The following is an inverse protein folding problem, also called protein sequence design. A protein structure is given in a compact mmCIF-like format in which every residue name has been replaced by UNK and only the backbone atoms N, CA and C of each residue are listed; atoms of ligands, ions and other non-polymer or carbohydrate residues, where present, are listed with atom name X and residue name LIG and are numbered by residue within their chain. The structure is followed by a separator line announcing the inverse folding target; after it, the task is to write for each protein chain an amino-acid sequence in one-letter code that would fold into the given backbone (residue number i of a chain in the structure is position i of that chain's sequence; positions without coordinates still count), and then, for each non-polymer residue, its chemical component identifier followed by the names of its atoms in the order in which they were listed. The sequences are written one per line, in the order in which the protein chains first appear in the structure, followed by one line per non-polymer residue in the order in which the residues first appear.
data_IF_118036645210
#
_entry.id   IF_118036645210
#
_cell.length_a   1.000
_cell.length_b   1.000
_cell.length_c   1.000
_cell.angle_alpha   90.00
_cell.angle_beta   90.00
_cell.angle_gamma   90.00
#
_symmetry.space_group_name_H-M   'P 1'
#
loop_
_entity.id
_entity.type
_entity.pdbx_description
1 polymer ?
#
# COMPACT_ATOMS: atom_id res chain seq x y z
N UNK A 1 -25.50 -14.15 -29.46
CA UNK A 1 -24.12 -12.90 -29.59
C UNK A 1 -23.45 -12.34 -28.87
N UNK A 2 -22.40 -12.45 -28.90
CA UNK A 2 -22.02 -10.99 -27.38
C UNK A 2 -21.65 -9.90 -27.76
N UNK A 3 -21.77 -9.09 -27.47
CA UNK A 3 -21.40 -7.40 -27.59
C UNK A 3 -20.38 -7.35 -26.74
N UNK A 4 -19.79 -5.86 -26.89
CA UNK A 4 -18.77 -6.06 -26.17
C UNK A 4 -18.64 -4.11 -26.26
N UNK A 5 -18.59 -3.68 -25.38
CA UNK A 5 -18.16 -2.46 -25.01
C UNK A 5 -16.97 -2.32 -24.29
N UNK A 6 -16.03 -1.87 -24.96
CA UNK A 6 -14.50 -1.15 -24.53
C UNK A 6 -14.23 -0.71 -24.28
N UNK A 7 -13.50 0.02 -23.45
CA UNK A 7 -12.62 1.69 -22.74
C UNK A 7 -10.98 1.16 -23.01
N UNK A 8 -10.80 2.22 -23.38
CA UNK A 8 -9.54 3.05 -23.12
C UNK A 8 -9.35 4.12 -22.46
N UNK A 9 -8.95 4.17 -21.11
CA UNK A 9 -9.16 4.75 -19.71
C UNK A 9 -8.52 6.15 -19.97
N UNK A 10 -8.83 7.28 -19.58
CA UNK A 10 -7.96 8.66 -18.97
C UNK A 10 -8.57 8.60 -17.40
N UNK A 11 -7.48 9.74 -17.11
CA UNK A 11 -7.91 10.43 -15.83
C UNK A 11 -8.97 11.68 -16.24
N UNK A 12 -10.93 11.34 -15.77
CA UNK A 12 -11.77 11.71 -16.11
C UNK A 12 -12.47 11.81 -17.32
N UNK A 13 -12.30 11.09 -17.99
CA UNK A 13 -12.34 10.88 -19.61
C UNK A 13 -12.26 9.68 -19.91
N UNK A 14 -12.86 8.92 -20.90
CA UNK A 14 -12.50 7.65 -22.19
C UNK A 14 -12.53 7.92 -23.14
N UNK A 15 -12.28 7.04 -23.95
CA UNK A 15 -12.75 6.82 -25.45
C UNK A 15 -12.93 5.12 -24.99
N UNK A 16 -14.46 4.81 -25.99
CA UNK A 16 -15.46 3.64 -26.05
C UNK A 16 -15.62 3.54 -27.09
N UNK A 17 -15.66 2.17 -27.49
CA UNK A 17 -16.38 1.69 -28.55
C UNK A 17 -16.82 0.31 -28.29
N UNK A 18 -18.15 0.48 -29.20
CA UNK A 18 -19.31 -1.15 -29.25
C UNK A 18 -19.30 -1.54 -30.27
N UNK A 19 -18.83 -2.96 -30.29
CA UNK A 19 -18.36 -4.30 -31.49
C UNK A 19 -19.32 -5.54 -30.65
N UNK A 20 -19.67 -5.90 -32.47
CA UNK A 20 -20.57 -7.56 -31.63
C UNK A 20 -18.89 -8.67 -31.74
N UNK A 21 -19.35 -10.04 -31.14
CA UNK A 21 -18.18 -10.96 -31.46
C UNK A 21 -17.83 -11.46 -32.88
N UNK A 22 -18.49 -10.37 -34.01
CA UNK A 22 -17.51 -10.63 -35.14
C UNK A 22 -16.90 -9.81 -35.84
N UNK A 23 -16.54 -8.69 -34.73
CA UNK A 23 -15.87 -7.39 -34.90
C UNK A 23 -16.68 -6.44 -35.55
N UNK A 24 -17.97 -6.46 -35.86
CA UNK A 24 -18.54 -5.12 -36.51
C UNK A 24 -18.81 -4.51 -35.65
N UNK A 25 -18.79 -3.10 -36.10
CA UNK A 25 -18.78 -1.68 -35.17
C UNK A 25 -20.30 -0.81 -34.98
N UNK A 26 -20.38 -1.30 -33.99
CA UNK A 26 -22.07 -0.92 -33.56
C UNK A 26 -21.88 0.55 -33.59
N UNK A 27 -20.88 1.25 -32.55
CA UNK A 27 -20.48 2.27 -31.84
C UNK A 27 -18.80 2.50 -32.23
N UNK A 28 -18.91 3.25 -32.96
CA UNK A 28 -17.75 3.98 -33.28
C UNK A 28 -16.75 4.17 -32.10
N UNK A 29 -15.27 4.98 -32.14
CA UNK A 29 -14.48 5.14 -31.20
C UNK A 29 -15.02 6.78 -30.75
N UNK A 30 -15.99 6.99 -29.32
CA UNK A 30 -16.56 7.76 -29.15
C UNK A 30 -15.44 8.53 -27.44
N UNK A 31 -15.68 9.42 -27.39
CA UNK A 31 -15.01 10.03 -25.58
C UNK A 31 -16.62 10.23 -25.06
N UNK A 32 -16.32 10.11 -24.43
CA UNK A 32 -17.05 9.94 -22.91
C UNK A 32 -16.29 10.64 -21.61
N UNK A 33 -17.19 11.19 -21.01
CA UNK A 33 -16.65 12.48 -19.32
C UNK A 33 -17.12 10.71 -18.80
N UNK A 34 -15.75 10.96 -17.36
CA UNK A 34 -16.68 10.25 -16.10
C UNK A 34 -17.50 11.19 -14.97
N UNK A 35 -18.74 11.26 -16.27
CA UNK A 35 -20.17 11.60 -15.72
C UNK A 35 -21.00 10.86 -15.53
N UNK A 36 -21.52 10.87 -14.69
CA UNK A 36 -22.89 9.78 -14.55
C UNK A 36 -23.98 9.89 -15.53
N UNK A 37 -24.52 10.95 -15.52
CA UNK A 37 -25.55 11.02 -16.59
C UNK A 37 -25.20 10.54 -17.88
N UNK A 38 -23.95 10.80 -18.51
CA UNK A 38 -23.02 10.66 -19.86
C UNK A 38 -22.94 9.09 -19.71
N UNK A 39 -22.89 8.19 -18.82
CA UNK A 39 -22.40 6.76 -18.27
C UNK A 39 -24.10 5.90 -18.25
N UNK A 40 -25.03 6.80 -17.56
CA UNK A 40 -26.38 6.05 -17.43
C UNK A 40 -26.62 6.48 -19.05
N UNK A 41 -26.85 7.05 -19.58
CA UNK A 41 -26.90 7.69 -21.01
C UNK A 41 -26.05 6.24 -22.34
N UNK A 42 -24.77 5.92 -22.09
CA UNK A 42 -24.71 4.94 -22.47
C UNK A 42 -24.95 3.50 -22.14
N UNK A 43 -25.24 3.40 -20.85
CA UNK A 43 -25.56 1.91 -20.42
C UNK A 43 -27.19 1.83 -20.97
N UNK A 44 -28.07 3.10 -21.20
CA UNK A 44 -29.13 2.97 -21.78
C UNK A 44 -29.47 2.23 -22.96
N UNK A 45 -28.34 2.65 -23.71
CA UNK A 45 -28.12 2.39 -24.88
C UNK A 45 -27.63 1.03 -25.05
N UNK A 46 -26.49 0.50 -24.47
CA UNK A 46 -25.68 -0.35 -24.23
C UNK A 46 -26.35 -2.04 -23.83
N UNK A 47 -27.33 -1.61 -23.10
CA UNK A 47 -28.19 -3.08 -22.27
C UNK A 47 -28.99 -2.90 -22.99
N UNK A 48 -29.58 -2.47 -24.42
CA UNK A 48 -30.26 -2.99 -25.21
C UNK A 48 -30.19 -4.24 -25.67
N UNK A 49 -28.76 -4.43 -26.37
CA UNK A 49 -28.11 -5.87 -26.42
C UNK A 49 -28.07 -6.51 -25.77
N UNK A 50 -28.23 -8.29 -25.95
CA UNK A 50 -28.12 -9.28 -25.09
C UNK A 50 -26.60 -9.59 -25.04
N UNK A 51 -26.43 -10.51 -23.67
CA UNK A 51 -24.53 -10.62 -23.55
C UNK A 51 -23.45 -9.97 -23.38
N UNK A 52 -24.12 -8.57 -23.05
CA UNK A 52 -23.01 -7.29 -23.26
C UNK A 52 -21.97 -7.53 -22.07
N UNK A 53 -20.92 -7.30 -22.14
CA UNK A 53 -19.39 -7.62 -21.51
C UNK A 53 -18.83 -6.22 -22.17
N UNK A 54 -17.97 -5.39 -20.25
CA UNK A 54 -17.64 -4.01 -20.94
C UNK A 54 -16.32 -4.79 -20.29
N UNK A 55 -15.40 -4.09 -21.27
CA UNK A 55 -13.74 -4.62 -20.78
C UNK A 55 -12.97 -3.15 -20.90
N UNK A 56 -11.87 -3.11 -20.12
CA UNK A 56 -11.20 -2.30 -20.14
C UNK A 56 -9.83 -2.30 -19.69
N UNK A 57 -8.86 -1.60 -19.87
CA UNK A 57 -7.03 -1.80 -19.82
C UNK A 57 -7.52 -1.41 -18.08
N UNK A 58 -6.51 -1.97 -17.10
CA UNK A 58 -6.54 -1.14 -16.19
C UNK A 58 -5.34 -0.50 -15.67
N UNK A 59 -5.56 0.88 -16.00
CA UNK A 59 -4.84 2.19 -15.65
C UNK A 59 -4.81 2.61 -14.42
N UNK A 60 -3.90 2.28 -14.13
CA UNK A 60 -3.69 3.00 -12.69
C UNK A 60 -4.86 2.88 -11.77
N UNK A 61 -5.84 3.88 -11.20
CA UNK A 61 -6.68 3.88 -10.33
C UNK A 61 -7.80 4.34 -11.09
N UNK A 62 -7.48 4.55 -12.55
CA UNK A 62 -8.89 5.83 -13.52
C UNK A 62 -9.68 4.67 -13.74
N UNK A 63 -9.46 3.45 -13.67
CA UNK A 63 -10.61 2.34 -14.55
C UNK A 63 -11.91 2.13 -13.08
N UNK A 64 -10.96 2.21 -12.04
CA UNK A 64 -11.74 2.13 -10.94
C UNK A 64 -13.83 2.72 -10.84
N UNK A 65 -13.55 3.78 -11.19
CA UNK A 65 -14.86 4.36 -11.12
C UNK A 65 -15.64 3.81 -12.24
N UNK A 66 -15.24 3.35 -13.46
CA UNK A 66 -16.31 2.65 -14.55
C UNK A 66 -16.31 1.30 -14.34
N UNK A 67 -15.32 0.99 -13.72
CA UNK A 67 -15.97 -1.25 -13.34
C UNK A 67 -16.68 -0.49 -12.70
N UNK A 68 -16.43 -0.08 -11.42
CA UNK A 68 -17.95 -0.09 -10.44
C UNK A 68 -18.80 0.12 -11.02
N UNK A 69 -19.28 1.10 -11.58
CA UNK A 69 -20.40 1.90 -12.54
C UNK A 69 -21.15 0.95 -12.78
N UNK A 70 -20.63 -0.35 -14.23
CA UNK A 70 -21.02 -1.25 -14.32
C UNK A 70 -21.25 -2.78 -13.80
N UNK A 71 -20.33 -3.03 -12.67
CA UNK A 71 -20.22 -4.18 -12.03
C UNK A 71 -21.60 -3.72 -11.07
N UNK A 72 -22.24 -2.62 -10.61
CA UNK A 72 -23.31 -2.55 -9.88
C UNK A 72 -24.53 -2.54 -11.00
N UNK A 73 -24.44 -2.39 -12.19
CA UNK A 73 -25.55 -2.34 -13.08
C UNK A 73 -25.42 -3.73 -13.33
N UNK A 74 -24.89 -4.78 -12.64
CA UNK A 74 -24.62 -6.50 -13.01
C UNK A 74 -24.30 -6.85 -14.16
N UNK A 75 -23.64 -6.10 -14.87
CA UNK A 75 -23.00 -6.26 -16.10
C UNK A 75 -21.41 -6.97 -16.34
N UNK A 76 -21.31 -8.19 -16.79
CA UNK A 76 -20.21 -8.34 -16.74
C UNK A 76 -18.74 -7.60 -17.38
N UNK A 77 -18.03 -7.54 -16.61
CA UNK A 77 -16.51 -6.42 -16.43
C UNK A 77 -15.49 -7.01 -16.36
N UNK A 78 -14.76 -7.00 -17.36
CA UNK A 78 -13.45 -7.61 -17.43
C UNK A 78 -12.12 -6.00 -17.38
N UNK A 79 -11.76 -6.58 -15.93
CA UNK A 79 -10.32 -5.56 -16.07
C UNK A 79 -9.11 -6.33 -16.77
N UNK A 80 -8.63 -5.65 -18.13
CA UNK A 80 -7.29 -6.41 -18.64
C UNK A 80 -6.25 -6.07 -18.18
N UNK A 81 -4.92 -7.23 -18.24
CA UNK A 81 -3.63 -7.11 -17.73
C UNK A 81 -3.14 -5.93 -19.09
N UNK A 82 -2.49 -4.52 -19.00
CA UNK A 82 -2.15 -3.82 -19.72
C UNK A 82 -0.81 -4.29 -20.12
N UNK A 83 -0.02 -5.21 -19.97
CA UNK A 83 1.17 -6.18 -20.65
C UNK A 83 0.79 -7.20 -21.41
N UNK A 84 -0.94 -7.47 -21.34
CA UNK A 84 -1.53 -8.74 -22.40
C UNK A 84 -1.92 -7.45 -23.48
N UNK A 85 -2.31 -6.60 -22.87
CA UNK A 85 -2.63 -5.34 -24.13
C UNK A 85 -1.73 -5.05 -24.68
N UNK A 86 -0.80 -4.82 -24.24
CA UNK A 86 0.36 -4.00 -24.91
C UNK A 86 1.01 -4.73 -25.75
N UNK A 87 1.60 -6.49 -25.59
CA UNK A 87 2.05 -7.25 -25.94
C UNK A 87 0.70 -7.62 -27.85
N UNK A 88 -0.11 -7.36 -27.54
CA UNK A 88 -1.47 -7.43 -28.72
C UNK A 88 -0.95 -6.45 -29.46
N UNK A 89 -0.85 -5.31 -28.58
CA UNK A 89 -0.60 -4.06 -29.69
C UNK A 89 0.78 -4.28 -30.62
N UNK A 90 1.22 -4.61 -30.00
CA UNK A 90 2.66 -4.85 -30.29
C UNK A 90 2.83 -6.01 -31.44
N UNK A 91 1.43 -6.79 -31.79
CA UNK A 91 1.34 -7.66 -32.98
C UNK A 91 0.94 -7.09 -34.13
N UNK A 92 0.46 -5.67 -33.68
CA UNK A 92 -0.93 -4.91 -34.44
C UNK A 92 -0.02 -3.79 -35.45
N UNK A 93 0.75 -3.10 -36.28
CA UNK A 93 1.02 -2.59 -36.32
C UNK A 93 1.20 -1.04 -36.34
N UNK A 94 1.85 -0.47 -35.94
CA UNK A 94 2.74 0.98 -35.71
C UNK A 94 1.60 2.60 -35.87
N UNK A 95 0.10 2.48 -35.92
CA UNK A 95 -0.76 2.99 -36.20
C UNK A 95 -0.74 3.89 -34.51
N UNK A 96 -0.35 5.23 -34.13
CA UNK A 96 -0.84 5.85 -32.69
C UNK A 96 -2.02 6.91 -32.78
N UNK A 97 -3.20 6.27 -32.55
CA UNK A 97 -4.11 6.99 -32.31
C UNK A 97 -4.68 6.66 -31.37
N UNK A 98 -4.73 7.55 -30.04
CA UNK A 98 -6.06 7.23 -29.35
C UNK A 98 -7.25 6.62 -29.50
N UNK A 99 -8.12 6.85 -30.42
CA UNK A 99 -9.43 6.69 -31.02
C UNK A 99 -9.72 5.04 -31.58
N UNK A 100 -8.34 4.34 -31.93
CA UNK A 100 -7.50 3.05 -32.28
C UNK A 100 -7.36 2.12 -30.85
N UNK A 101 -7.18 2.67 -30.12
CA UNK A 101 -6.43 1.62 -28.55
C UNK A 101 -7.94 1.00 -28.07
N UNK A 102 -9.17 1.45 -27.77
CA UNK A 102 -10.44 0.87 -27.33
C UNK A 102 -10.84 -0.27 -28.11
N UNK A 103 -10.51 -0.23 -29.69
CA UNK A 103 -10.93 -1.26 -30.77
C UNK A 103 -9.65 -2.27 -30.34
N UNK A 104 -8.40 -2.22 -30.16
CA UNK A 104 -7.44 -2.87 -30.02
C UNK A 104 -7.65 -3.98 -29.09
N UNK A 105 -7.81 -3.00 -27.35
CA UNK A 105 -8.38 -3.35 -26.83
C UNK A 105 -9.89 -4.63 -26.66
N UNK A 106 -10.40 -4.28 -27.20
CA UNK A 106 -11.50 -5.14 -28.14
C UNK A 106 -11.25 -6.04 -28.75
N UNK A 107 -10.46 -6.10 -29.52
CA UNK A 107 -9.96 -7.53 -30.19
C UNK A 107 -9.24 -8.37 -29.41
N UNK A 108 -7.93 -8.04 -28.54
CA UNK A 108 -7.55 -8.45 -27.70
C UNK A 108 -8.00 -9.19 -26.83
N UNK A 109 -9.26 -9.08 -26.27
CA UNK A 109 -10.42 -9.54 -25.64
C UNK A 109 -10.64 -11.05 -26.44
N UNK A 110 -11.14 -10.45 -27.86
CA UNK A 110 -11.57 -11.46 -28.61
C UNK A 110 -11.08 -12.50 -28.78
N UNK A 111 -9.65 -12.57 -28.99
CA UNK A 111 -8.41 -12.99 -29.27
C UNK A 111 -7.83 -13.92 -28.48
N UNK A 112 -7.93 -13.82 -27.30
CA UNK A 112 -7.31 -14.59 -26.00
C UNK A 112 -8.56 -15.20 -24.90
N UNK A 113 -9.60 -15.32 -25.05
CA UNK A 113 -10.83 -15.53 -24.29
C UNK A 113 -10.64 -16.75 -23.19
N UNK A 114 -9.39 -17.21 -23.55
CA UNK A 114 -9.32 -19.05 -22.74
C UNK A 114 -8.50 -18.09 -21.46
N UNK A 115 -7.66 -17.29 -21.64
CA UNK A 115 -6.51 -16.21 -20.48
C UNK A 115 -6.57 -15.55 -20.39
N UNK A 116 -7.53 -15.20 -19.84
CA UNK A 116 -8.18 -13.52 -19.47
C UNK A 116 -8.93 -13.26 -18.65
N UNK A 117 -9.80 -14.13 -17.36
CA UNK A 117 -10.40 -14.73 -16.80
C UNK A 117 -9.61 -13.87 -15.52
N UNK A 118 -9.54 -13.09 -15.28
CA UNK A 118 -8.97 -12.74 -13.46
C UNK A 118 -10.62 -12.73 -13.02
N UNK A 119 -10.97 -14.03 -12.39
CA UNK A 119 -11.97 -13.86 -11.36
C UNK A 119 -11.72 -12.97 -10.37
N UNK A 120 -12.74 -11.80 -9.89
CA UNK A 120 -12.49 -11.20 -8.66
C UNK A 120 -12.11 -11.89 -7.79
N UNK A 121 -10.90 -11.26 -7.06
CA UNK A 121 -10.36 -12.01 -5.94
C UNK A 121 -10.98 -11.27 -5.18
N UNK A 122 -11.44 -12.13 -4.21
CA UNK A 122 -11.99 -11.69 -2.69
C UNK A 122 -10.77 -10.76 -1.99
N UNK A 123 -10.01 -11.04 -1.86
CA UNK A 123 -8.71 -11.30 -1.05
C UNK A 123 -7.99 -9.38 -1.79
N UNK A 124 -8.52 -9.36 -2.93
CA UNK A 124 -7.95 -8.44 -3.54
C UNK A 124 -8.32 -6.52 -3.46
N UNK A 125 -9.66 -6.86 -2.72
CA UNK A 125 -10.26 -6.29 -1.30
C UNK A 125 -9.32 -5.20 -1.07
N UNK A 126 -8.53 -5.84 -0.01
CA UNK A 126 -7.61 -5.30 0.98
C UNK A 126 -5.95 -5.10 0.14
N UNK A 127 -6.03 -4.96 -1.03
CA UNK A 127 -4.72 -4.46 -1.16
C UNK A 127 -4.56 -3.09 -0.59
N UNK A 128 -4.97 -2.49 -0.86
CA UNK A 128 -5.68 -1.02 -0.43
C UNK A 128 -4.96 -0.98 0.50
N UNK A 129 -5.57 -1.81 1.69
CA UNK A 129 -4.53 -1.74 3.15
C UNK A 129 -3.20 -2.30 3.08
N UNK A 130 -2.83 -3.17 2.08
CA UNK A 130 -1.60 -3.58 2.32
C UNK A 130 -0.60 -2.52 1.85
N UNK A 131 -1.20 -1.61 0.28
CA UNK A 131 -0.26 -0.47 0.53
C UNK A 131 -0.31 0.35 1.14
N UNK A 132 -0.92 0.84 2.28
CA UNK A 132 -0.96 2.12 2.65
C UNK A 132 -0.30 1.49 4.27
N UNK A 133 -0.49 0.20 4.59
CA UNK A 133 1.12 -0.28 5.67
C UNK A 133 2.68 -0.30 5.09
N UNK A 134 3.00 -0.75 3.84
CA UNK A 134 4.08 -0.09 3.10
C UNK A 134 4.61 1.06 3.08
N UNK A 135 3.56 2.13 2.54
CA UNK A 135 3.77 3.97 2.81
C UNK A 135 3.81 4.17 4.51
N UNK A 136 3.31 3.75 5.38
CA UNK A 136 3.60 4.13 6.82
C UNK A 136 5.18 3.26 7.00
N UNK A 137 5.25 2.44 6.50
CA UNK A 137 6.21 1.67 7.00
C UNK A 137 7.35 2.96 6.29
N UNK A 138 8.08 2.92 5.20
CA UNK A 138 8.77 3.67 4.77
C UNK A 138 8.80 5.07 5.17
N UNK A 139 7.39 5.82 5.29
CA UNK A 139 7.63 7.12 6.10
C UNK A 139 8.12 6.76 7.25
N UNK A 140 8.18 5.78 8.26
CA UNK A 140 8.42 5.47 9.56
C UNK A 140 10.00 5.68 9.79
N UNK A 141 10.42 5.05 8.32
CA UNK A 141 11.91 4.85 8.18
C UNK A 141 12.53 5.98 7.93
N UNK A 142 11.95 6.69 7.71
CA UNK A 142 12.50 8.84 7.09
C UNK A 142 12.32 8.94 8.54
N UNK A 143 11.79 8.96 8.89
CA UNK A 143 11.22 9.68 10.27
C UNK A 143 12.06 9.09 11.29
N UNK A 144 12.28 7.76 11.06
CA UNK A 144 13.61 7.20 12.42
C UNK A 144 14.91 8.12 12.17
N UNK A 145 15.29 8.16 10.70
CA UNK A 145 16.74 8.74 9.99
C UNK A 145 16.61 10.22 10.72
N UNK A 146 15.36 11.10 10.51
CA UNK A 146 15.46 12.07 11.20
C UNK A 146 15.48 12.44 12.77
N UNK A 147 15.22 11.59 13.32
CA UNK A 147 15.35 11.59 14.31
C UNK A 147 16.43 11.30 15.47
N UNK A 148 17.11 10.32 14.55
CA UNK A 148 18.54 9.99 14.96
C UNK A 148 19.20 11.35 14.57
N UNK A 149 19.34 12.48 13.66
CA UNK A 149 19.80 13.41 13.36
C UNK A 149 19.55 14.04 14.27
N UNK A 150 18.32 14.46 14.76
CA UNK A 150 18.16 15.41 15.78
C UNK A 150 18.13 15.26 17.20
N UNK A 151 18.74 13.55 17.38
CA UNK A 151 19.46 13.56 18.84
C UNK A 151 20.48 13.91 18.77
N UNK A 152 21.60 13.35 18.16
CA UNK A 152 22.85 13.82 17.83
C UNK A 152 22.98 15.76 17.96
N UNK A 153 22.22 15.71 18.04
CA UNK A 153 21.85 17.37 17.90
C UNK A 153 21.76 17.96 19.42
N UNK A 154 20.62 17.14 19.74
CA UNK A 154 20.05 17.74 20.80
C UNK A 154 20.35 17.38 22.67
N UNK A 155 20.76 16.20 22.18
CA UNK A 155 21.17 15.28 23.18
C UNK A 155 21.83 13.61 22.96
N UNK A 156 23.06 13.71 22.19
CA UNK A 156 24.20 12.86 21.61
C UNK A 156 24.15 11.55 22.61
N UNK A 157 24.81 11.61 23.63
CA UNK A 157 24.29 10.69 24.73
C UNK A 157 23.02 9.59 24.96
N UNK A 158 21.78 10.23 24.45
CA UNK A 158 20.90 9.63 24.44
C UNK A 158 21.17 8.70 24.08
N UNK A 159 21.59 7.94 22.65
CA UNK A 159 22.17 6.61 22.48
C UNK A 159 22.58 5.47 23.59
N UNK A 160 23.40 6.02 24.32
CA UNK A 160 23.63 5.59 25.51
C UNK A 160 22.99 5.44 26.61
N UNK A 161 21.74 5.05 26.68
CA UNK A 161 20.58 4.96 27.58
C UNK A 161 19.77 4.10 27.22
N UNK A 162 19.30 3.78 25.95
CA UNK A 162 18.18 2.85 25.45
C UNK A 162 18.53 2.35 24.49
N UNK A 163 18.84 0.83 24.74
CA UNK A 163 19.27 -0.44 24.02
C UNK A 163 18.25 -0.36 22.20
N UNK A 164 17.04 0.18 22.62
CA UNK A 164 16.14 0.60 21.56
C UNK A 164 15.65 2.14 21.67
N UNK A 165 16.02 3.12 20.85
CA UNK A 165 15.81 4.22 20.89
C UNK A 165 14.35 4.43 20.13
N UNK A 166 13.32 3.83 19.81
CA UNK A 166 11.99 3.66 19.12
C UNK A 166 11.26 2.99 20.09
N UNK A 167 12.10 2.25 21.20
CA UNK A 167 10.68 1.86 22.17
C UNK A 167 10.08 2.59 23.16
N UNK A 168 8.94 2.81 23.31
CA UNK A 168 7.65 3.63 23.67
C UNK A 168 8.21 3.93 24.78
N UNK A 169 9.22 3.40 25.57
CA UNK A 169 10.06 4.75 26.82
C UNK A 169 10.93 5.45 26.46
N UNK A 170 11.88 4.82 25.44
CA UNK A 170 12.81 6.14 25.15
C UNK A 170 11.62 6.98 24.25
N UNK A 171 11.29 7.00 23.17
CA UNK A 171 10.11 8.13 22.83
C UNK A 171 9.48 8.90 23.91
N UNK A 172 8.62 8.24 24.71
CA UNK A 172 8.25 9.15 25.96
C UNK A 172 9.40 9.77 26.52
N UNK A 173 10.17 9.37 26.70
CA UNK A 173 11.18 9.73 27.57
C UNK A 173 11.18 11.24 27.00
N UNK A 174 12.45 11.35 25.70
CA UNK A 174 12.49 12.24 24.95
C UNK A 174 11.56 13.28 24.42
N UNK A 175 10.28 13.03 24.51
CA UNK A 175 9.13 13.44 23.99
C UNK A 175 9.34 14.49 25.47
N UNK A 176 9.06 14.25 26.47
CA UNK A 176 8.34 14.84 27.89
C UNK A 176 9.85 15.41 28.09
N UNK A 177 10.99 15.06 28.30
CA UNK A 177 12.52 15.70 28.33
C UNK A 177 13.10 15.77 27.30
N UNK A 178 12.70 16.66 26.02
CA UNK A 178 13.68 16.49 24.78
C UNK A 178 14.86 17.33 25.00
N UNK A 179 15.36 17.75 26.31
CA UNK A 179 17.05 18.09 26.54
C UNK A 179 16.89 18.21 27.70
N UNK A 180 18.53 17.66 28.06
CA UNK A 180 19.51 17.49 28.77
C UNK A 180 19.23 18.35 30.30
N UNK A 181 19.23 19.49 30.69
CA UNK A 181 19.00 20.31 31.37
C UNK A 181 17.22 20.29 32.17
N UNK A 182 16.25 19.78 31.04
CA UNK A 182 14.51 19.29 31.71
C UNK A 182 14.54 18.48 32.58
N UNK A 183 15.61 17.22 32.90
CA UNK A 183 16.07 16.66 33.61
C UNK A 183 17.01 16.32 34.66
N UNK A 184 17.94 16.89 34.35
CA UNK A 184 19.55 16.61 35.43
C UNK A 184 18.96 17.45 36.55
N UNK A 185 18.49 18.40 36.95
CA UNK A 185 18.15 19.00 38.36
C UNK A 185 17.09 18.00 39.24
N UNK A 186 15.99 17.26 38.37
CA UNK A 186 15.42 16.44 38.79
C UNK A 186 15.50 15.09 39.85
N UNK A 187 14.40 15.43 41.16
CA UNK A 187 14.59 14.26 42.09
C UNK A 187 14.90 12.93 41.32
N UNK A 188 15.76 11.87 41.93
CA UNK A 188 15.71 11.09 41.43
C UNK A 188 14.68 9.55 41.68
N UNK A 189 14.09 9.83 42.68
CA UNK A 189 13.17 9.18 42.83
C UNK A 189 11.61 10.02 41.94
N UNK A 190 11.55 10.89 41.47
CA UNK A 190 10.63 11.35 40.59
C UNK A 190 10.47 10.72 38.98
N UNK A 191 12.48 10.63 38.23
CA UNK A 191 12.68 10.31 37.25
C UNK A 191 12.27 8.65 37.28
N UNK A 192 12.43 7.96 38.69
CA UNK A 192 12.32 6.46 38.78
C UNK A 192 11.08 6.17 38.02
N UNK A 193 10.03 7.18 39.44
CA UNK A 193 8.54 6.95 39.37
C UNK A 193 7.90 7.49 37.97
N UNK A 194 8.68 8.03 36.83
CA UNK A 194 8.07 8.55 35.57
C UNK A 194 8.85 7.28 34.83
N UNK A 195 10.02 6.76 34.80
CA UNK A 195 10.16 5.39 33.93
C UNK A 195 8.95 4.62 34.13
N UNK A 196 9.19 3.94 35.62
CA UNK A 196 8.14 3.13 36.00
C UNK A 196 6.32 3.38 35.75
N UNK A 197 5.66 4.47 35.58
CA UNK A 197 4.67 3.93 35.27
C UNK A 197 4.55 4.52 33.68
N UNK A 198 5.68 5.14 32.87
CA UNK A 198 5.41 4.87 31.16
C UNK A 198 6.11 3.49 30.55
N UNK A 199 6.51 2.39 31.54
CA UNK A 199 7.15 1.23 30.99
C UNK A 199 6.52 0.14 31.75
N UNK A 200 4.66 0.90 32.23
CA UNK A 200 3.81 -0.38 33.30
C UNK A 200 4.54 -1.33 33.71
N UNK A 201 5.54 -1.03 34.58
CA UNK A 201 6.01 -1.89 35.69
C UNK A 201 5.71 -1.23 37.42
N UNK A 202 5.82 -2.47 38.18
CA UNK A 202 5.40 -2.19 39.61
C UNK A 202 6.39 -1.69 40.17
N UNK A 203 7.88 -1.75 39.93
CA UNK A 203 8.83 -1.28 40.37
C UNK A 203 9.97 -0.79 40.16
N UNK A 204 9.67 0.53 40.48
CA UNK A 204 10.63 1.86 40.29
C UNK A 204 12.09 1.64 40.41
N UNK A 205 12.23 0.85 41.42
CA UNK A 205 14.14 0.54 41.96
C UNK A 205 14.82 0.12 40.43
N UNK A 206 14.05 -0.45 39.90
CA UNK A 206 14.92 -1.26 38.47
C UNK A 206 15.33 -0.11 37.76
N UNK A 207 14.86 1.54 38.04
CA UNK A 207 15.63 1.89 36.91
C UNK A 207 16.98 3.12 38.07
N UNK A 208 16.62 2.64 39.19
CA UNK A 208 18.34 3.69 40.09
C UNK A 208 19.23 3.96 39.00
N UNK A 209 19.68 2.43 38.82
CA UNK A 209 21.22 2.98 37.74
C UNK A 209 20.75 3.69 36.82
N UNK A 210 19.60 3.21 35.84
CA UNK A 210 19.81 4.23 34.62
C UNK A 210 19.21 5.70 34.91
N UNK A 211 18.56 6.02 35.72
CA UNK A 211 18.25 6.95 36.56
C UNK A 211 19.82 8.25 36.78
N UNK A 212 20.78 6.90 37.33
CA UNK A 212 21.83 7.76 37.95
C UNK A 212 22.91 8.15 36.95
N UNK A 213 22.57 7.09 35.73
CA UNK A 213 23.39 7.14 34.18
C UNK A 213 23.17 8.70 33.32
N UNK A 214 21.91 8.07 33.40
CA UNK A 214 20.97 9.82 32.72
C UNK A 214 21.54 10.70 32.82
N UNK A 215 21.27 10.77 34.57
CA UNK A 215 22.03 12.43 34.77
C UNK A 215 23.49 13.09 34.81
N UNK A 216 24.67 11.74 34.91
CA UNK A 216 26.05 11.87 34.65
C UNK A 216 26.07 12.30 33.25
N UNK A 217 25.40 11.19 32.27
CA UNK A 217 25.56 11.97 31.07
C UNK A 217 24.78 13.26 30.81
N UNK A 218 23.79 13.67 31.12
CA UNK A 218 23.57 15.21 30.99
C UNK A 218 24.06 16.36 31.41
N UNK A 219 24.92 16.04 32.97
CA UNK A 219 24.94 16.85 33.27
C UNK A 219 26.72 17.10 32.43
N UNK A 220 27.16 16.12 31.78
CA UNK A 220 28.11 16.13 31.35
C UNK A 220 28.30 16.43 29.36
N UNK A 221 27.06 16.59 29.15
CA UNK A 221 26.79 16.72 27.81
C UNK A 221 26.67 18.12 26.90
N UNK A 222 27.77 17.64 25.90
CA UNK A 222 27.44 18.78 24.96
C UNK A 222 26.62 19.65 24.44
N UNK A 223 25.77 19.82 25.00
CA UNK A 223 24.39 19.67 23.34
C UNK A 223 24.88 20.99 22.33
N UNK A 224 24.59 20.85 21.57
CA UNK A 224 25.03 22.16 20.22
C UNK A 224 23.78 23.24 20.18
N UNK A 225 22.41 23.27 21.43
CA UNK A 225 21.24 23.91 20.99
C UNK A 225 20.52 24.16 22.29
N UNK A 226 20.36 25.07 22.47
CA UNK A 226 19.89 25.77 23.72
C UNK A 226 18.11 25.02 23.65
N UNK A 227 17.86 24.85 24.87
CA UNK A 227 16.03 24.22 25.07
C UNK A 227 15.29 24.51 24.46
N UNK A 228 15.39 26.31 24.02
CA UNK A 228 13.57 26.67 23.73
C UNK A 228 14.17 26.62 21.90
N UNK A 229 15.30 25.90 21.53
CA UNK A 229 15.77 25.74 19.55
C UNK A 229 14.73 25.00 19.30
N UNK A 230 14.70 25.74 17.74
CA UNK A 230 13.76 24.84 16.56
C UNK A 230 14.04 23.57 16.76
N UNK A 231 15.10 23.52 16.97
CA UNK A 231 15.95 21.94 16.96
C UNK A 231 15.11 20.84 17.83
N UNK A 232 14.89 21.60 18.69
CA UNK A 232 14.03 20.58 19.77
C UNK A 232 12.51 20.59 19.77
N UNK A 233 11.72 21.72 19.28
CA UNK A 233 10.53 21.81 18.61
C UNK A 233 10.22 20.55 17.63
N UNK A 234 11.54 20.32 16.61
CA UNK A 234 11.12 19.92 15.50
C UNK A 234 11.16 18.22 16.01
N UNK A 235 12.68 18.03 17.24
CA UNK A 235 12.52 17.12 17.58
C UNK A 235 11.18 16.11 18.34
N UNK A 236 10.53 17.04 19.05
CA UNK A 236 9.33 16.76 19.68
C UNK A 236 8.18 16.46 18.72
N UNK A 237 8.28 17.11 17.45
CA UNK A 237 6.79 17.06 16.19
C UNK A 237 7.09 15.34 15.76
N UNK A 238 8.80 15.10 15.21
CA UNK A 238 9.42 13.83 14.80
C UNK A 238 8.76 12.63 15.49
N UNK A 239 8.91 12.98 17.18
CA UNK A 239 8.44 11.62 17.73
C UNK A 239 6.85 11.46 17.73
N UNK A 240 6.33 12.68 17.79
CA UNK A 240 4.94 12.76 17.33
C UNK A 240 4.31 11.96 16.40
N UNK A 241 5.24 11.85 15.13
CA UNK A 241 4.60 11.11 14.04
C UNK A 241 5.09 9.64 13.91
N UNK A 242 6.38 9.75 14.88
CA UNK A 242 6.84 8.55 14.94
C UNK A 242 5.65 7.55 15.25
N UNK A 243 5.14 8.02 16.77
CA UNK A 243 4.18 7.45 17.30
C UNK A 243 3.00 7.41 17.07
N UNK A 244 2.25 8.43 16.14
CA UNK A 244 1.29 8.07 15.13
C UNK A 244 1.39 6.96 14.06
N UNK A 245 2.65 7.34 13.67
CA UNK A 245 2.89 6.04 12.23
C UNK A 245 3.17 4.74 12.81
N UNK A 246 3.51 4.36 14.07
CA UNK A 246 3.46 3.13 15.23
C UNK A 246 2.22 2.85 15.48
N UNK A 247 1.33 3.34 15.45
CA UNK A 247 -0.28 3.13 15.51
C UNK A 247 -1.34 2.65 14.58
N UNK A 248 -0.93 3.49 13.47
CA UNK A 248 -1.75 3.54 12.60
C UNK A 248 -1.24 1.63 11.98
N UNK A 249 0.34 2.01 11.44
CA UNK A 249 0.85 0.75 11.27
C UNK A 249 0.22 -0.60 12.10
N UNK A 250 -0.16 -0.63 13.51
CA UNK A 250 -0.43 -1.43 14.21
C UNK A 250 -2.39 -1.71 14.24
N UNK A 251 -3.00 -0.69 13.69
CA UNK A 251 -4.30 -0.55 13.64
C UNK A 251 -4.53 -1.74 12.21
N UNK A 252 -3.86 -1.30 10.98
CA UNK A 252 -3.71 -1.92 9.79
C UNK A 252 -3.10 -3.30 9.68
N UNK A 253 -2.50 -3.57 10.32
CA UNK A 253 -2.20 -4.87 10.96
C UNK A 253 -3.07 -5.73 11.25
N UNK A 254 -4.12 -5.30 12.53
CA UNK A 254 -5.28 -5.82 13.06
C UNK A 254 -6.23 -6.11 12.20
N UNK A 255 -6.42 -4.36 11.22
CA UNK A 255 -7.28 -4.68 10.52
C UNK A 255 -7.52 -5.72 9.26
N UNK A 256 -6.16 -6.25 8.72
CA UNK A 256 -5.81 -7.10 8.14
C UNK A 256 -5.94 -8.32 8.46
N UNK A 257 -5.79 -8.77 9.59
CA UNK A 257 -5.63 -10.15 10.32
C UNK A 257 -7.54 -10.49 10.81
N UNK A 258 -7.98 -9.39 11.58
CA UNK A 258 -9.55 -9.98 11.60
C UNK A 258 -10.16 -10.14 10.54
N UNK A 259 -10.05 -9.04 9.25
CA UNK A 259 -10.73 -9.44 8.01
C UNK A 259 -10.33 -11.17 7.59
N UNK A 260 -9.17 -11.57 7.59
CA UNK A 260 -8.82 -12.35 7.23
C UNK A 260 -8.46 -13.75 7.54
N UNK A 261 -8.16 -13.82 8.62
CA UNK A 261 -8.51 -15.02 9.71
C UNK A 261 -9.28 -15.93 9.56
N UNK A 262 -10.55 -15.90 9.50
CA UNK A 262 -11.88 -17.02 9.00
C UNK A 262 -11.65 -17.81 7.64
N UNK A 263 -11.33 -17.38 6.66
CA UNK A 263 -10.93 -17.60 4.97
C UNK A 263 -10.26 -18.78 5.43
N UNK A 264 -10.64 -19.86 4.45
CA UNK A 264 -9.70 -20.85 3.67
C UNK A 264 -8.40 -20.61 3.83
N UNK A 265 -8.09 -19.79 2.91
CA UNK A 265 -6.84 -19.56 2.38
C UNK A 265 -5.94 -19.39 3.73
N UNK A 266 -6.40 -18.24 4.20
CA UNK A 266 -5.27 -18.34 5.61
C UNK A 266 -5.30 -18.78 6.25
N UNK A 267 -6.01 -20.00 6.75
CA UNK A 267 -5.57 -21.06 7.61
C UNK A 267 -4.33 -22.33 6.98
N UNK A 268 -4.95 -22.18 5.67
CA UNK A 268 -3.69 -22.82 4.68
C UNK A 268 -2.62 -22.94 5.03
N UNK A 269 -2.44 -21.28 4.71
CA UNK A 269 -1.19 -20.51 4.53
C UNK A 269 0.11 -20.27 5.53
N UNK A 270 -1.34 -20.04 7.42
CA UNK A 270 -0.99 -19.77 8.13
C UNK A 270 0.04 -20.83 8.81
N UNK A 271 -0.73 -22.28 8.41
CA UNK A 271 0.20 -23.80 8.73
C UNK A 271 1.58 -23.67 8.12
N UNK A 272 1.75 -22.77 7.28
CA UNK A 272 3.83 -23.17 6.69
C UNK A 272 4.53 -22.57 7.72
N UNK A 273 5.27 -23.21 7.89
CA UNK A 273 6.22 -22.87 8.82
C UNK A 273 7.31 -21.29 8.07
N UNK A 274 6.92 -20.38 9.55
CA UNK A 274 7.40 -18.76 9.22
C UNK A 274 6.59 -18.09 8.85
N UNK A 275 4.84 -18.77 8.25
CA UNK A 275 4.32 -18.09 8.15
C UNK A 275 3.59 -17.39 9.46
N UNK A 276 3.03 -16.34 10.10
CA UNK A 276 2.88 -16.03 11.21
C UNK A 276 1.32 -15.14 10.36
N UNK A 277 0.27 -15.00 11.15
CA UNK A 277 -0.68 -14.26 11.34
C UNK A 277 -0.67 -12.86 10.49
N UNK A 278 0.19 -12.02 10.66
CA UNK A 278 0.19 -10.69 9.87
C UNK A 278 0.98 -11.06 8.54
N UNK A 279 1.90 -11.83 8.35
CA UNK A 279 2.68 -12.15 7.41
C UNK A 279 1.41 -13.36 6.24
N UNK A 280 0.95 -13.53 7.03
CA UNK A 280 -0.13 -14.11 6.11
C UNK A 280 -1.52 -13.70 5.59
N UNK A 281 -2.07 -12.83 6.66
CA UNK A 281 -3.03 -11.73 5.82
C UNK A 281 -2.16 -10.69 4.93
N UNK A 282 -0.96 -9.76 5.01
CA UNK A 282 -0.44 -9.08 4.01
C UNK A 282 -0.10 -9.62 2.66
N UNK A 283 0.26 -11.02 2.61
CA UNK A 283 0.47 -12.19 1.78
C UNK A 283 -0.49 -12.19 0.64
N UNK A 284 -2.04 -13.01 1.36
CA UNK A 284 -3.19 -13.20 0.80
C UNK A 284 -3.61 -11.32 0.27
N UNK A 285 -3.43 -10.31 1.27
CA UNK A 285 -4.00 -8.80 0.45
C UNK A 285 -3.10 -8.10 -0.60
N UNK A 286 -1.85 -8.93 -0.85
CA UNK A 286 -0.97 -8.41 -1.94
C UNK A 286 -0.82 -9.43 -3.07
N UNK A 287 -1.02 -10.70 -2.82
CA UNK A 287 -0.91 -11.31 -3.84
C UNK A 287 -2.30 -12.00 -4.52
N UNK A 288 -3.73 -12.05 -3.03
CA UNK A 288 -4.91 -12.50 -3.84
C UNK A 288 -4.70 -14.29 -3.74
N UNK A 289 -5.99 -14.48 -4.40
CA UNK A 289 -5.67 -16.08 -4.31
C UNK A 289 -5.35 -16.60 -5.28
N UNK A 290 -4.14 -17.81 -4.97
CA UNK A 290 -3.33 -18.16 -5.06
C UNK A 290 -3.74 -19.13 -6.31
N UNK A 291 -4.72 -19.52 -6.00
CA UNK A 291 -5.63 -20.31 -7.18
C UNK A 291 -5.90 -20.08 -8.50
N UNK A 292 -5.18 -18.80 -8.37
CA UNK A 292 -5.32 -18.17 -10.28
C UNK A 292 -4.17 -18.21 -10.86
N UNK A 293 -3.33 -18.74 -10.40
CA UNK A 293 -2.01 -18.79 -11.26
C UNK A 293 -2.42 -20.02 -11.90
N UNK A 294 -2.19 -20.63 -12.78
CA UNK A 294 -2.45 -21.51 -13.49
C UNK A 294 -1.08 -22.79 -13.40
N UNK A 295 0.61 -22.06 -13.35
CA UNK A 295 1.37 -22.47 -13.65
C UNK A 295 2.67 -21.76 -12.28
N UNK A 296 3.31 -22.42 -11.60
CA UNK A 296 4.17 -21.53 -11.09
C UNK A 296 4.87 -20.74 -11.48
N UNK A 297 5.40 -20.55 -12.97
CA UNK A 297 6.15 -19.44 -13.73
C UNK A 297 5.42 -18.33 -13.38
N UNK A 298 3.73 -18.35 -13.51
CA UNK A 298 3.23 -17.51 -13.46
C UNK A 298 3.30 -16.41 -12.25
N UNK A 299 3.01 -17.18 -11.02
CA UNK A 299 3.23 -16.66 -9.72
C UNK A 299 4.47 -16.21 -9.75
N UNK A 300 5.63 -16.64 -9.90
CA UNK A 300 7.14 -16.21 -9.61
C UNK A 300 7.07 -15.41 -10.75
N UNK A 301 6.48 -15.01 -11.53
CA UNK A 301 6.55 -14.05 -12.03
C UNK A 301 5.93 -12.50 -11.53
N UNK A 302 4.79 -12.93 -11.36
CA UNK A 302 4.40 -11.82 -10.38
C UNK A 302 4.63 -11.21 -9.24
N UNK A 303 5.23 -12.22 -8.74
CA UNK A 303 6.26 -11.82 -7.26
C UNK A 303 7.65 -10.80 -7.91
N UNK A 304 7.91 -11.07 -8.93
CA UNK A 304 9.28 -10.59 -9.56
C UNK A 304 10.25 -11.29 -9.03
N UNK A 305 10.83 -12.52 -9.05
CA UNK A 305 11.68 -13.15 -8.59
C UNK A 305 12.09 -13.81 -10.08
N UNK A 306 11.32 -13.65 -11.41
CA UNK A 306 11.78 -14.16 -12.61
C UNK A 306 13.36 -13.24 -12.72
N UNK A 307 14.47 -14.03 -12.62
CA UNK A 307 15.58 -13.36 -12.98
C UNK A 307 15.54 -13.32 -14.63
N UNK A 308 15.26 -12.63 -15.61
CA UNK A 308 16.07 -12.96 -16.66
C UNK A 308 17.57 -12.57 -16.86
N UNK A 309 17.72 -13.72 -16.77
CA UNK A 309 18.77 -14.54 -17.70
C UNK A 309 19.81 -13.49 -18.81
N UNK A 310 19.90 -12.12 -19.13
CA UNK A 310 20.07 -12.00 -20.28
C UNK A 310 21.49 -12.51 -20.56
N UNK A 311 21.59 -13.66 -21.58
CA UNK A 311 22.30 -14.38 -21.98
C UNK A 311 23.16 -12.79 -23.11
N UNK A 312 24.20 -12.15 -22.77
CA UNK A 312 25.28 -11.07 -23.53
C UNK A 312 25.64 -12.85 -24.29
N UNK A 313 25.00 -12.62 -25.54
CA UNK A 313 25.83 -13.45 -26.94
C UNK A 313 26.96 -12.46 -27.36
N UNK A 314 28.42 -12.92 -26.84
CA UNK A 314 29.45 -12.30 -27.51
C UNK A 314 29.76 -12.54 -28.76
#
# INVERSE_FOLDING_TARGET
MKHILSFDIAKGKSVYCFIDEKKNVIRDATMIEHKKDEFDALFNFASKYENLVVIMESTSIYHLPVENYFRSKAIDTIVMNPKLVKQYKDTLNKSKTDKLDCFKIARCYLGTIDNLYQKQDEYFMFNPLARQYWSLVEGQTRLKNRYKQLIEIVFPEFNLLFNDLYSDLALNFIHDFPHPVLFVNRRNDYLMNYLKTKNGTTQAFRFKNKVLKMKELAKNSLCYVSVDSLQVQNLIQVIEMIQYHKQEIKKIKNQLINNLKSTKLFKIINSIPGFGDFSTALFLAEVGDITRFNERKEFISFIGIDSVTSHKKD
#
